data_IF_774629223009
#
_entry.id   IF_774629223009
#
_cell.length_a   1.000
_cell.length_b   1.000
_cell.length_c   1.000
_cell.angle_alpha   90.00
_cell.angle_beta   90.00
_cell.angle_gamma   90.00
#
_symmetry.space_group_name_H-M   'P 1'
#
loop_
_entity.id
_entity.type
_entity.pdbx_description
1 polymer ?
#
# COMPACT_ATOMS: atom_id res chain seq x y z
N UNK A 1 -1.33 31.54 11.83
CA UNK A 1 -1.31 30.37 12.46
C UNK A 1 -1.42 28.98 10.99
N UNK A 2 -0.39 28.85 10.10
CA UNK A 2 -0.49 28.00 9.24
C UNK A 2 -0.16 26.40 9.50
N UNK A 3 -0.73 25.68 9.71
CA UNK A 3 -0.02 24.15 9.92
C UNK A 3 -0.03 23.26 8.69
N UNK A 4 1.73 23.67 8.22
CA UNK A 4 1.81 22.86 6.39
C UNK A 4 1.65 21.03 7.12
N UNK A 5 0.77 20.75 6.86
CA UNK A 5 0.64 19.32 6.88
C UNK A 5 1.84 18.46 6.15
N UNK A 6 3.08 17.79 6.70
CA UNK A 6 3.58 17.26 6.11
C UNK A 6 3.10 15.66 5.51
N UNK A 7 2.59 15.97 4.51
CA UNK A 7 2.26 14.63 3.49
C UNK A 7 4.16 14.12 3.59
N UNK A 8 4.25 13.30 4.34
CA UNK A 8 5.48 12.17 4.47
C UNK A 8 5.31 11.30 3.27
N UNK A 9 5.25 11.30 2.07
CA UNK A 9 4.84 10.07 1.03
C UNK A 9 6.29 10.22 1.01
N UNK A 10 7.27 8.95 1.89
CA UNK A 10 8.31 8.53 1.63
C UNK A 10 8.62 8.55 0.21
N UNK A 11 10.04 8.59 -0.56
CA UNK A 11 9.82 8.24 -1.66
C UNK A 11 10.37 6.93 -1.93
N UNK A 12 9.75 6.02 -2.51
CA UNK A 12 9.80 4.73 -2.88
C UNK A 12 11.35 4.31 -3.31
N UNK A 13 11.96 4.15 -2.83
CA UNK A 13 13.23 3.54 -2.44
C UNK A 13 13.43 3.22 -3.93
N UNK A 14 14.30 2.47 -4.37
CA UNK A 14 14.91 1.83 -5.69
C UNK A 14 14.39 0.41 -6.13
N UNK A 15 13.87 -0.32 -4.83
CA UNK A 15 13.46 -1.72 -4.68
C UNK A 15 12.42 -1.62 -4.18
N UNK A 16 10.91 -0.99 -4.43
CA UNK A 16 9.92 -1.01 -4.49
C UNK A 16 8.72 -2.12 -5.60
N UNK A 17 8.93 -3.64 -5.02
CA UNK A 17 8.15 -4.36 -6.07
C UNK A 17 6.84 -3.52 -6.16
N UNK A 18 6.21 -3.69 -7.31
CA UNK A 18 4.80 -2.74 -7.67
C UNK A 18 4.05 -3.83 -7.00
N UNK A 19 3.88 -4.97 -6.94
CA UNK A 19 2.44 -5.88 -6.71
C UNK A 19 2.55 -5.11 -5.14
N UNK A 20 3.76 -5.63 -4.20
CA UNK A 20 4.12 -4.98 -2.91
C UNK A 20 3.43 -3.80 -2.59
N UNK A 21 3.97 -2.94 -3.86
CA UNK A 21 3.53 -1.73 -3.05
C UNK A 21 1.77 -1.29 -3.06
N UNK A 22 1.42 -1.75 -4.38
CA UNK A 22 0.02 -1.86 -5.11
C UNK A 22 -0.95 -2.40 -3.35
N UNK A 23 -0.32 -3.58 -3.41
CA UNK A 23 -1.66 -4.47 -2.50
C UNK A 23 -1.21 -3.42 -0.72
N UNK A 24 -0.09 -2.90 -0.42
CA UNK A 24 0.26 -2.17 0.90
C UNK A 24 -0.33 -1.09 0.71
N UNK A 25 -0.67 -0.29 -0.51
CA UNK A 25 -1.51 1.08 -0.54
C UNK A 25 -2.88 0.45 -0.26
N UNK A 26 -3.41 -0.69 -1.39
CA UNK A 26 -4.86 -0.93 -1.26
C UNK A 26 -5.32 -1.18 0.20
N UNK A 27 -4.35 -1.87 1.06
CA UNK A 27 -4.86 -2.26 2.40
C UNK A 27 -4.81 -1.01 3.12
N UNK A 28 -4.42 -0.13 3.00
CA UNK A 28 -4.36 1.39 4.25
C UNK A 28 -5.57 1.92 3.58
N UNK A 29 -5.75 2.05 2.54
CA UNK A 29 -6.61 2.44 1.51
C UNK A 29 -8.23 2.11 2.05
N UNK A 30 -8.51 0.82 1.95
CA UNK A 30 -9.46 -0.33 2.79
C UNK A 30 -9.73 0.58 3.83
N UNK A 31 -8.68 -0.27 4.67
CA UNK A 31 -8.69 0.07 6.26
C UNK A 31 -9.46 1.57 6.68
N UNK A 32 -8.69 2.75 5.93
CA UNK A 32 -9.13 3.93 6.05
C UNK A 32 -10.75 3.95 5.94
N UNK A 33 -11.10 3.73 4.71
CA UNK A 33 -12.31 3.93 4.45
C UNK A 33 -13.16 2.95 5.31
N UNK A 34 -13.07 2.23 5.65
CA UNK A 34 -13.77 0.99 6.49
C UNK A 34 -13.99 1.79 8.19
N UNK A 35 -12.85 2.49 8.31
CA UNK A 35 -12.82 3.32 9.33
C UNK A 35 -14.11 4.23 9.02
N UNK A 36 -13.86 5.22 8.36
CA UNK A 36 -14.67 6.33 8.01
C UNK A 36 -15.88 5.71 8.13
N UNK A 37 -16.46 4.95 7.29
CA UNK A 37 -17.56 4.27 7.17
C UNK A 37 -18.56 4.10 8.81
N UNK A 38 -17.58 3.31 9.44
CA UNK A 38 -18.01 2.75 10.88
C UNK A 38 -18.43 4.23 11.98
N UNK A 39 -17.62 5.08 11.83
CA UNK A 39 -17.36 6.17 12.10
C UNK A 39 -19.19 7.42 11.65
N UNK A 40 -18.98 7.88 10.17
CA UNK A 40 -19.56 8.79 9.81
C UNK A 40 -20.11 8.04 8.42
N UNK A 41 -21.39 7.23 9.12
CA UNK A 41 -21.93 6.23 8.05
C UNK A 41 -22.88 6.76 6.78
N UNK A 42 -23.22 7.54 7.18
CA UNK A 42 -24.44 8.82 5.84
C UNK A 42 -23.48 9.89 5.14
N UNK A 43 -21.46 9.63 5.80
CA UNK A 43 -21.23 11.06 4.60
C UNK A 43 -21.18 10.67 3.72
N UNK A 44 -21.86 11.26 2.47
CA UNK A 44 -21.75 11.23 1.36
C UNK A 44 -19.95 10.70 0.77
N UNK A 45 -19.25 11.81 0.84
CA UNK A 45 -17.78 12.11 0.76
C UNK A 45 -17.06 10.58 0.90
N UNK A 46 -17.38 9.84 2.01
CA UNK A 46 -16.93 8.56 2.25
C UNK A 46 -17.22 7.50 1.57
N UNK A 47 -18.46 7.74 1.26
CA UNK A 47 -19.47 6.85 0.52
C UNK A 47 -18.74 6.82 -1.30
N UNK A 48 -18.66 8.48 -1.59
CA UNK A 48 -18.22 8.09 -3.37
C UNK A 48 -16.45 7.44 -3.22
N UNK A 49 -15.47 7.74 -1.64
CA UNK A 49 -14.22 7.76 -2.16
C UNK A 49 -13.90 6.14 -2.14
N UNK A 50 -14.99 5.84 -1.58
CA UNK A 50 -15.49 4.35 -1.20
C UNK A 50 -15.95 3.15 -2.92
N UNK A 51 -16.66 3.69 -3.53
CA UNK A 51 -17.09 3.44 -4.97
C UNK A 51 -15.64 3.25 -5.71
N UNK A 52 -14.96 4.90 -5.33
CA UNK A 52 -14.16 4.73 -6.45
C UNK A 52 -12.89 3.56 -6.42
N UNK A 53 -12.55 3.82 -5.03
CA UNK A 53 -11.83 2.62 -4.56
C UNK A 53 -12.15 1.04 -4.60
N UNK A 54 -13.69 0.76 -4.53
CA UNK A 54 -13.57 -0.30 -5.55
C UNK A 54 -13.61 -0.77 -7.11
N UNK A 55 -14.66 0.37 -7.54
CA UNK A 55 -13.96 0.52 -8.95
C UNK A 55 -12.41 0.54 -10.24
N UNK A 56 -11.81 1.48 -8.90
CA UNK A 56 -10.42 1.48 -9.84
C UNK A 56 -9.54 0.87 -8.82
N UNK A 57 -8.91 0.41 -7.70
CA UNK A 57 -8.23 -0.14 -6.98
C UNK A 57 -8.17 -1.07 -6.52
N UNK A 58 -8.96 -1.42 -6.09
CA UNK A 58 -9.48 -2.86 -5.43
C UNK A 58 -9.16 -4.36 -6.19
N UNK A 59 -9.37 -4.19 -7.93
CA UNK A 59 -9.04 -5.26 -8.28
C UNK A 59 -7.61 -5.52 -9.23
N UNK A 60 -7.21 -4.31 -9.43
CA UNK A 60 -5.70 -4.47 -9.63
C UNK A 60 -5.28 -4.91 -8.19
N UNK A 61 -5.37 -4.66 -6.98
CA UNK A 61 -4.35 -4.76 -5.88
C UNK A 61 -5.06 -6.10 -5.46
N UNK A 62 -6.34 -6.48 -6.06
CA UNK A 62 -6.30 -8.36 -5.42
C UNK A 62 -5.24 -9.14 -6.46
N UNK A 63 -5.44 -8.98 -7.99
CA UNK A 63 -4.24 -9.53 -9.22
C UNK A 63 -2.99 -9.31 -8.71
N UNK A 64 -2.28 -8.40 -7.74
CA UNK A 64 -0.89 -8.07 -7.08
C UNK A 64 -1.33 -9.04 -6.33
N UNK A 65 -2.05 -9.21 -4.95
CA UNK A 65 -2.23 -10.10 -4.53
C UNK A 65 -2.09 -11.70 -5.06
N UNK A 66 -3.06 -12.06 -5.49
CA UNK A 66 -2.67 -13.05 -6.45
C UNK A 66 -1.62 -13.77 -7.07
N UNK A 67 -0.72 -12.61 -7.58
CA UNK A 67 1.04 -12.70 -7.98
C UNK A 67 1.65 -13.22 -7.04
N UNK A 68 1.78 -11.98 -5.84
CA UNK A 68 2.45 -12.15 -4.65
C UNK A 68 2.20 -13.88 -4.03
N UNK A 69 1.03 -14.26 -3.70
CA UNK A 69 1.00 -15.72 -3.41
C UNK A 69 1.37 -16.59 -4.18
N UNK A 70 1.81 -16.41 -5.66
CA UNK A 70 1.91 -17.56 -6.59
C UNK A 70 3.32 -17.70 -6.65
N UNK A 71 4.27 -16.56 -5.94
CA UNK A 71 5.65 -16.53 -6.07
C UNK A 71 6.13 -18.01 -5.25
N UNK A 72 7.47 -18.38 -6.26
CA UNK A 72 7.99 -19.57 -5.92
C UNK A 72 8.86 -19.58 -4.33
N UNK A 73 8.94 -20.51 -3.31
CA UNK A 73 10.07 -20.35 -2.36
C UNK A 73 11.54 -19.44 -3.26
N UNK A 74 12.04 -19.52 -4.34
CA UNK A 74 13.61 -19.02 -4.82
C UNK A 74 13.32 -17.45 -4.75
N UNK A 75 11.95 -17.73 -5.32
CA UNK A 75 11.75 -15.94 -5.24
C UNK A 75 11.44 -15.33 -4.31
N UNK A 76 11.07 -15.70 -3.39
CA UNK A 76 10.59 -15.21 -1.94
C UNK A 76 12.43 -14.76 -1.32
N UNK A 77 12.91 -15.99 -1.41
CA UNK A 77 14.66 -15.65 -1.08
C UNK A 77 15.00 -14.75 -1.52
N UNK A 78 15.05 -14.76 -3.22
CA UNK A 78 15.65 -14.00 -3.57
C UNK A 78 15.29 -12.08 -3.05
N UNK A 79 13.67 -12.01 -3.36
CA UNK A 79 13.13 -11.19 -2.87
C UNK A 79 13.44 -10.60 -1.10
N UNK A 80 13.45 -11.41 -0.49
CA UNK A 80 14.12 -11.00 1.40
C UNK A 80 15.29 -10.96 1.31
N UNK A 81 16.64 -11.27 0.29
CA UNK A 81 17.92 -10.80 0.73
C UNK A 81 18.13 -9.49 0.24
N UNK A 82 17.32 -8.92 -1.15
CA UNK A 82 16.93 -7.59 -1.26
C UNK A 82 16.57 -6.88 -0.35
N UNK A 83 15.67 -7.15 0.28
CA UNK A 83 15.00 -6.18 1.13
C UNK A 83 15.70 -6.36 2.54
N UNK A 84 16.69 -6.98 2.75
CA UNK A 84 17.50 -7.13 3.70
C UNK A 84 18.88 -6.43 3.60
N UNK A 85 19.21 -6.70 2.33
CA UNK A 85 20.34 -5.59 1.65
C UNK A 85 20.08 -4.15 1.81
N UNK A 86 18.98 -3.53 1.41
CA UNK A 86 18.29 -2.65 1.02
C UNK A 86 18.30 -1.66 2.41
N UNK A 87 18.03 -2.75 3.57
CA UNK A 87 17.93 -2.35 4.83
C UNK A 87 19.37 -1.96 5.52
N UNK A 88 20.51 -2.86 5.18
CA UNK A 88 21.90 -2.94 5.54
C UNK A 88 22.09 -1.14 4.78
N UNK A 89 21.93 -1.02 3.45
CA UNK A 89 22.30 -0.03 3.39
C UNK A 89 22.29 1.45 3.95
N UNK A 90 20.51 1.59 3.82
CA UNK A 90 19.69 2.26 4.70
C UNK A 90 20.37 2.99 6.18
N UNK A 91 21.15 1.67 6.92
CA UNK A 91 21.42 1.74 8.28
C UNK A 91 22.47 2.38 8.91
N UNK A 92 23.58 2.34 7.29
CA UNK A 92 24.86 2.71 7.55
C UNK A 92 24.90 4.42 7.10
N UNK A 93 24.09 5.02 6.53
CA UNK A 93 23.98 6.01 5.90
C UNK A 93 22.78 6.97 7.03
#
# INVERSE_FOLDING_TARGET
>A
MTATSSTGSAPAGPLADEDETRVASARITATRLGTALVRDPLDRTVHEQMRHFLDHDSEPALRSWAALKARTPEELKSRIAELLTAQAERSVS
#
